data_IF_058259833170
#
_entry.id   IF_058259833170
#
_cell.length_a   1.000
_cell.length_b   1.000
_cell.length_c   1.000
_cell.angle_alpha   90.00
_cell.angle_beta   90.00
_cell.angle_gamma   90.00
#
_symmetry.space_group_name_H-M   'P 1'
#
loop_
_entity.id
_entity.type
_entity.pdbx_description
1 polymer ?
#
# COMPACT_ATOMS: atom_id res chain seq x y z
N UNK A 1 -12.78 -10.46 3.87
CA UNK A 1 -11.51 -9.53 4.30
C UNK A 1 -11.28 -8.63 3.68
N UNK A 2 -10.72 -7.47 3.99
CA UNK A 2 -9.91 -6.32 2.83
C UNK A 2 -8.76 -6.17 3.80
N UNK A 3 -7.88 -5.75 3.26
CA UNK A 3 -6.36 -5.17 3.24
C UNK A 3 -5.68 -4.26 2.35
N UNK A 4 -5.24 -3.11 3.70
CA UNK A 4 -4.75 -1.94 2.92
C UNK A 4 -3.23 -2.66 3.62
N UNK A 5 -2.37 -2.31 2.29
CA UNK A 5 -0.87 -1.66 2.23
C UNK A 5 -0.57 -0.30 1.76
N UNK A 6 0.89 -0.10 2.74
CA UNK A 6 1.58 0.80 2.01
C UNK A 6 1.97 0.79 0.67
N UNK A 7 2.32 1.85 -0.10
CA UNK A 7 3.25 1.67 -1.46
C UNK A 7 4.62 1.17 -0.70
N UNK A 8 5.40 0.99 -2.45
CA UNK A 8 7.01 1.17 -1.63
C UNK A 8 7.69 2.50 -2.31
N UNK A 9 8.83 2.76 -2.29
CA UNK A 9 9.16 3.81 -2.64
C UNK A 9 10.35 3.27 -3.98
N UNK A 10 11.10 2.05 -3.79
CA UNK A 10 11.55 1.34 -5.35
C UNK A 10 10.54 0.68 -5.63
N UNK A 11 11.22 0.75 -7.42
CA UNK A 11 10.42 0.02 -8.16
C UNK A 11 11.03 -0.61 -9.04
N UNK A 12 10.32 -2.15 -9.29
CA UNK A 12 11.17 -2.88 -10.18
C UNK A 12 9.85 -3.09 -11.26
N UNK A 13 10.21 -2.79 -12.87
CA UNK A 13 10.29 -2.64 -13.36
C UNK A 13 10.94 -4.26 -14.92
N UNK A 14 11.74 -4.52 -14.33
CA UNK A 14 12.83 -5.68 -15.17
C UNK A 14 12.10 -6.89 -14.81
N UNK A 15 12.34 -7.23 -13.47
CA UNK A 15 11.73 -9.05 -13.33
C UNK A 15 10.86 -9.43 -14.45
N UNK A 16 10.93 -10.22 -14.75
CA UNK A 16 10.14 -11.47 -15.50
C UNK A 16 8.98 -11.72 -14.82
N UNK A 17 7.35 -11.30 -15.17
CA UNK A 17 6.07 -11.54 -14.55
C UNK A 17 5.90 -12.94 -14.63
N UNK A 18 5.28 -13.29 -13.75
CA UNK A 18 4.84 -14.80 -13.57
C UNK A 18 3.39 -15.11 -13.96
N UNK A 19 2.75 -13.63 -14.04
CA UNK A 19 1.19 -13.94 -15.32
C UNK A 19 0.88 -12.82 -15.79
N UNK A 20 0.39 -12.81 -16.86
CA UNK A 20 0.51 -11.59 -17.89
C UNK A 20 -0.92 -10.66 -17.39
N UNK A 21 -1.88 -11.73 -16.83
CA UNK A 21 -3.33 -10.84 -16.39
C UNK A 21 -3.20 -8.88 -15.57
N UNK A 22 -3.71 -8.12 -15.85
CA UNK A 22 -3.83 -6.84 -15.35
C UNK A 22 -5.03 -6.14 -15.24
N UNK A 23 -5.44 -5.34 -14.84
CA UNK A 23 -6.37 -4.45 -14.45
C UNK A 23 -6.33 -3.18 -14.92
N UNK A 24 -6.91 -2.01 -14.65
CA UNK A 24 -6.91 -0.67 -15.17
C UNK A 24 -7.08 0.19 -13.09
N UNK A 25 -6.21 0.55 -13.06
CA UNK A 25 -6.56 1.30 -11.94
C UNK A 25 -7.63 2.25 -11.38
N UNK A 26 -8.39 2.50 -10.44
CA UNK A 26 -9.98 3.36 -10.40
C UNK A 26 -10.00 4.65 -10.77
N UNK A 27 -8.84 5.45 -10.55
CA UNK A 27 -8.52 6.62 -10.10
C UNK A 27 -7.34 7.42 -11.35
N UNK A 28 -7.39 6.75 -12.69
CA UNK A 28 -6.39 7.43 -13.56
C UNK A 28 -6.62 8.56 -13.99
N UNK A 29 -8.33 9.55 -13.99
CA UNK A 29 -8.34 11.18 -14.23
C UNK A 29 -7.70 11.35 -13.17
N UNK A 30 -7.86 11.15 -12.10
CA UNK A 30 -7.07 12.08 -10.61
C UNK A 30 -5.32 11.23 -10.89
N UNK A 31 -4.89 10.58 -11.10
CA UNK A 31 -3.61 10.25 -11.02
C UNK A 31 -3.24 11.26 -12.61
N UNK A 32 -3.63 11.63 -13.16
CA UNK A 32 -3.38 11.85 -14.25
C UNK A 32 -3.45 13.68 -13.94
N UNK A 33 -4.44 13.93 -13.13
CA UNK A 33 -4.50 15.49 -12.99
C UNK A 33 -3.13 15.99 -12.03
N UNK A 34 -2.83 14.73 -10.66
CA UNK A 34 -1.73 15.20 -10.38
C UNK A 34 -0.38 14.89 -11.03
N UNK A 35 -0.02 14.04 -11.88
CA UNK A 35 0.88 14.49 -12.78
C UNK A 35 1.21 15.27 -13.79
N UNK A 36 -0.17 16.25 -14.14
CA UNK A 36 -0.27 17.17 -14.96
C UNK A 36 0.52 18.48 -13.72
N UNK A 37 0.50 18.37 -12.50
CA UNK A 37 0.96 19.59 -11.57
C UNK A 37 2.44 18.84 -11.35
N UNK A 38 2.81 17.72 -10.96
CA UNK A 38 4.39 17.41 -10.82
C UNK A 38 4.88 17.49 -12.12
N UNK A 39 4.80 17.49 -13.81
CA UNK A 39 5.38 17.48 -14.68
C UNK A 39 5.62 19.17 -14.72
N UNK A 40 5.30 20.01 -14.48
CA UNK A 40 5.24 21.26 -14.16
C UNK A 40 6.41 21.92 -13.54
N UNK A 41 6.95 21.09 -12.56
CA UNK A 41 7.76 21.32 -12.00
C UNK A 41 9.61 20.63 -12.56
N UNK A 42 10.39 21.84 -11.96
CA UNK A 42 11.81 21.65 -12.09
C UNK A 42 11.88 20.31 -11.42
N UNK A 43 13.34 19.55 -11.87
CA UNK A 43 14.34 18.95 -10.92
C UNK A 43 14.20 18.84 -9.90
N UNK A 44 14.72 19.92 -9.63
CA UNK A 44 15.19 20.88 -8.22
C UNK A 44 14.15 21.10 -7.43
N UNK A 45 13.34 21.50 -7.99
CA UNK A 45 11.62 21.76 -7.37
C UNK A 45 11.24 20.32 -6.69
N UNK A 46 11.26 19.31 -7.81
CA UNK A 46 11.21 18.19 -7.02
C UNK A 46 11.82 17.46 -6.06
N UNK A 47 13.18 17.60 -6.14
CA UNK A 47 14.40 16.95 -5.37
C UNK A 47 13.53 17.65 -4.00
N UNK A 48 13.46 19.09 -3.47
CA UNK A 48 12.75 19.56 -2.61
C UNK A 48 11.56 19.81 -1.75
N UNK A 49 10.45 19.46 -2.83
CA UNK A 49 9.15 19.01 -2.34
C UNK A 49 9.12 17.46 -1.92
N UNK A 50 10.13 17.08 -2.40
CA UNK A 50 9.87 15.49 -1.62
C UNK A 50 10.64 14.71 -0.85
N UNK A 51 11.46 15.98 -0.88
CA UNK A 51 12.80 15.67 0.28
C UNK A 51 13.81 14.60 -0.10
N UNK A 52 14.38 14.43 -1.41
CA UNK A 52 14.93 13.63 -2.51
C UNK A 52 16.38 13.88 -2.50
N UNK A 53 17.60 13.36 -2.87
CA UNK A 53 18.55 13.50 -4.02
C UNK A 53 18.69 14.00 -5.03
N UNK A 54 19.26 15.35 -5.53
CA UNK A 54 18.93 15.95 -7.18
C UNK A 54 18.82 14.41 -8.01
N UNK A 55 19.44 13.28 -8.23
CA UNK A 55 19.83 12.35 -8.84
C UNK A 55 18.12 11.80 -8.69
N UNK A 56 17.34 11.27 -7.54
CA UNK A 56 16.34 11.32 -7.48
C UNK A 56 14.67 12.05 -7.90
N UNK A 57 15.57 13.49 -8.17
CA UNK A 57 14.42 14.35 -8.15
C UNK A 57 14.73 14.63 -9.98
N UNK A 58 15.91 14.23 -10.41
CA UNK A 58 16.04 14.23 -11.58
C UNK A 58 15.08 13.02 -12.22
N UNK A 59 15.64 11.62 -11.73
CA UNK A 59 14.41 10.68 -12.38
C UNK A 59 13.20 11.19 -12.47
N UNK A 60 12.56 11.58 -11.20
CA UNK A 60 11.04 11.94 -11.21
C UNK A 60 10.65 12.33 -12.11
N UNK A 61 11.61 14.02 -12.36
CA UNK A 61 11.37 14.74 -13.49
C UNK A 61 10.90 13.95 -14.70
N UNK A 62 11.78 13.19 -15.43
CA UNK A 62 11.82 12.48 -16.75
C UNK A 62 10.42 11.16 -16.38
N UNK A 63 10.46 10.70 -15.22
CA UNK A 63 9.08 9.85 -15.13
C UNK A 63 7.76 10.96 -15.52
N UNK A 64 7.94 11.59 -15.03
CA UNK A 64 6.52 12.92 -14.91
C UNK A 64 6.38 13.22 -16.17
N UNK A 65 7.23 13.19 -16.93
CA UNK A 65 7.48 13.72 -18.05
C UNK A 65 6.91 12.37 -19.32
N UNK A 66 7.46 11.56 -19.11
CA UNK A 66 7.00 10.14 -20.01
C UNK A 66 5.78 9.17 -19.36
N UNK A 67 5.10 10.01 -18.07
CA UNK A 67 3.68 9.18 -17.75
C UNK A 67 2.70 9.97 -18.84
N UNK A 68 2.10 8.76 -18.94
CA UNK A 68 0.97 8.63 -20.27
C UNK A 68 -0.28 7.65 -19.84
N UNK A 69 -1.24 8.12 -20.72
CA UNK A 69 -2.32 6.79 -20.55
C UNK A 69 -2.52 7.04 -22.50
N UNK A 70 -2.60 5.32 -22.65
CA UNK A 70 -3.10 4.33 -21.88
C UNK A 70 -2.06 3.47 -21.37
N UNK A 71 -2.43 2.69 -20.37
CA UNK A 71 -1.47 2.24 -19.30
C UNK A 71 -1.55 0.53 -20.27
N UNK A 72 -0.58 0.17 -20.81
CA UNK A 72 -0.16 -1.45 -21.50
C UNK A 72 1.13 -1.89 -20.78
N UNK A 73 1.19 -3.41 -20.86
CA UNK A 73 2.01 -4.14 -20.77
C UNK A 73 3.21 -3.59 -21.08
N UNK A 74 3.78 -2.52 -22.12
CA UNK A 74 4.54 -2.06 -22.45
C UNK A 74 5.45 -0.73 -21.26
N UNK A 75 4.25 -0.09 -21.25
CA UNK A 75 4.70 1.16 -20.80
C UNK A 75 4.08 1.05 -18.59
N UNK A 76 3.60 -0.02 -18.66
CA UNK A 76 3.17 0.01 -17.00
C UNK A 76 3.06 -1.77 -16.80
N UNK A 77 3.41 -1.58 -15.06
CA UNK A 77 3.40 -2.53 -14.13
C UNK A 77 2.21 -3.08 -13.53
N UNK A 78 1.90 -4.33 -13.09
CA UNK A 78 1.02 -4.41 -12.45
C UNK A 78 1.26 -4.54 -10.56
N UNK A 79 0.83 -3.24 -10.08
CA UNK A 79 1.25 -2.68 -9.09
C UNK A 79 2.23 -3.44 -7.56
N UNK A 80 1.43 -5.15 -7.21
CA UNK A 80 2.20 -5.51 -7.06
C UNK A 80 3.51 -6.23 -7.25
N UNK A 81 3.83 -6.65 -8.52
CA UNK A 81 5.35 -6.35 -8.85
C UNK A 81 6.08 -5.55 -9.34
N UNK A 82 5.33 -4.20 -9.29
CA UNK A 82 5.83 -2.68 -9.21
C UNK A 82 6.62 -2.45 -8.42
N UNK A 83 6.29 -2.97 -6.83
CA UNK A 83 6.53 -2.05 -5.68
C UNK A 83 7.77 -2.94 -5.15
N UNK A 84 8.78 -2.43 -4.77
CA UNK A 84 9.85 -3.36 -4.45
C UNK A 84 10.01 -2.72 -3.33
N UNK A 85 10.14 -3.80 -1.86
CA UNK A 85 10.83 -2.56 -0.66
C UNK A 85 10.26 -3.55 0.78
N UNK A 86 10.72 -3.89 1.82
CA UNK A 86 10.44 -4.78 3.31
C UNK A 86 9.18 -5.41 3.23
N UNK A 87 8.01 -4.42 2.55
CA UNK A 87 6.53 -5.11 3.18
C UNK A 87 6.32 -6.17 1.91
N UNK A 88 6.63 -5.80 0.34
CA UNK A 88 7.03 -6.69 -0.61
C UNK A 88 7.48 -7.71 -0.44
N UNK A 89 9.09 -7.61 0.02
CA UNK A 89 9.96 -8.99 0.09
C UNK A 89 9.39 -9.56 1.26
N UNK A 90 8.72 -9.20 2.11
CA UNK A 90 7.68 -10.24 2.85
C UNK A 90 6.39 -10.81 2.54
N UNK A 91 5.36 -9.98 1.80
CA UNK A 91 4.99 -10.52 1.12
C UNK A 91 5.12 -12.19 -0.06
N UNK A 92 5.96 -11.45 -0.72
CA UNK A 92 6.90 -12.43 -1.63
C UNK A 92 6.07 -13.32 -2.92
N UNK A 93 5.56 -11.87 -3.41
CA UNK A 93 4.17 -12.50 -4.12
C UNK A 93 4.89 -13.12 -5.32
N UNK A 94 5.93 -12.90 -5.86
CA UNK A 94 6.56 -14.09 -7.33
C UNK A 94 6.48 -15.83 -6.13
N UNK A 95 6.27 -15.82 -5.25
CA UNK A 95 6.13 -17.21 -4.63
C UNK A 95 4.53 -17.72 -4.50
N UNK A 96 4.11 -16.74 -4.35
CA UNK A 96 2.48 -16.80 -4.61
C UNK A 96 1.75 -17.87 -5.63
N UNK A 97 1.14 -18.98 -5.52
CA UNK A 97 0.23 -20.00 -5.85
C UNK A 97 0.00 -19.19 -7.06
N UNK A 98 -0.74 -19.30 -8.22
CA UNK A 98 -1.51 -18.82 -9.16
C UNK A 98 -2.91 -18.94 -8.95
N UNK A 99 -3.56 -19.86 -7.95
CA UNK A 99 -4.81 -19.91 -7.74
C UNK A 99 -5.34 -19.00 -6.27
N UNK A 100 -4.11 -18.47 -6.25
CA UNK A 100 -4.14 -17.26 -4.71
C UNK A 100 -3.90 -16.07 -5.38
N UNK A 101 -3.71 -15.47 -6.06
CA UNK A 101 -3.73 -14.15 -7.53
C UNK A 101 -4.97 -14.00 -7.42
N UNK A 102 -6.40 -14.49 -7.60
CA UNK A 102 -7.59 -13.63 -7.69
C UNK A 102 -7.67 -13.15 -6.24
N UNK A 103 -7.95 -14.35 -5.20
CA UNK A 103 -7.97 -14.01 -3.97
C UNK A 103 -7.39 -12.85 -3.14
N UNK A 104 -5.80 -12.67 -3.74
CA UNK A 104 -5.13 -11.35 -3.59
C UNK A 104 -5.71 -10.42 -4.61
N UNK A 105 -6.27 -10.62 -5.53
CA UNK A 105 -6.71 -9.49 -6.57
C UNK A 105 -8.07 -8.80 -5.58
N UNK A 106 -9.42 -10.02 -4.91
CA UNK A 106 -10.14 -9.08 -4.27
C UNK A 106 -9.99 -8.57 -2.85
N UNK A 107 -8.83 -9.11 -2.01
CA UNK A 107 -8.78 -8.93 -0.79
C UNK A 107 -8.20 -7.71 -0.63
N UNK A 108 -6.78 -7.69 -1.63
CA UNK A 108 -5.64 -6.11 -1.02
C UNK A 108 -5.99 -5.09 -1.81
N UNK A 109 -5.79 -4.12 -1.25
CA UNK A 109 -5.38 -2.88 -1.52
C UNK A 109 -3.91 -2.09 -1.10
N UNK A 110 -3.81 -1.62 -1.96
CA UNK A 110 -2.53 -0.63 -2.17
C UNK A 110 -2.73 0.96 -2.08
N UNK A 111 -2.48 1.57 -1.09
CA UNK A 111 -2.49 3.13 -0.77
C UNK A 111 -1.63 3.77 -1.55
N UNK A 112 -2.02 4.92 -2.32
CA UNK A 112 -1.16 5.33 -3.28
C UNK A 112 -1.57 7.06 -2.94
N UNK A 113 -0.26 7.98 -2.73
CA UNK A 113 -0.33 9.13 -3.15
C UNK A 113 -0.98 9.86 -4.42
N UNK A 114 -0.28 9.12 -5.74
CA UNK A 114 -0.56 9.33 -7.02
C UNK A 114 -1.67 8.45 -7.41
N UNK A 115 -2.07 7.43 -7.34
CA UNK A 115 -3.20 6.54 -7.50
C UNK A 115 -4.14 6.76 -6.61
N UNK A 116 -4.20 6.65 -5.69
CA UNK A 116 -5.19 7.19 -4.31
C UNK A 116 -5.57 5.55 -3.99
N UNK A 117 -5.75 4.40 -4.39
CA UNK A 117 -5.93 3.10 -4.16
C UNK A 117 -5.89 2.82 -5.25
N UNK A 118 -4.94 1.20 -5.69
CA UNK A 118 -4.35 0.20 -6.15
C UNK A 118 -5.38 -0.78 -5.91
N UNK A 119 -5.64 -1.85 -6.95
CA UNK A 119 -5.61 -3.50 -6.44
C UNK A 119 -4.11 -4.05 -7.13
N UNK A 120 -3.87 -5.53 -6.57
CA UNK A 120 -2.71 -5.76 -6.81
C UNK A 120 -2.18 -5.61 -8.54
N UNK A 121 -3.27 -5.97 -9.15
CA UNK A 121 -2.91 -6.31 -10.59
C UNK A 121 -2.93 -4.68 -11.80
N UNK A 122 -3.36 -3.66 -10.75
CA UNK A 122 -3.55 -2.26 -11.50
C UNK A 122 -2.10 -1.83 -11.99
N UNK A 123 -2.30 -1.81 -13.45
CA UNK A 123 -1.37 -0.75 -14.24
C UNK A 123 -1.00 -0.07 -13.33
N UNK A 124 0.37 0.05 -13.28
CA UNK A 124 1.04 1.25 -12.90
C UNK A 124 2.33 2.02 -13.34
N UNK A 125 2.63 3.22 -14.14
CA UNK A 125 3.80 3.79 -14.33
C UNK A 125 4.45 3.99 -13.00
N UNK A 126 5.96 4.07 -13.12
CA UNK A 126 6.60 4.45 -11.99
C UNK A 126 6.54 5.99 -11.89
N UNK A 127 7.00 6.17 -10.46
CA UNK A 127 6.41 7.73 -10.06
C UNK A 127 7.38 7.83 -8.45
N UNK A 128 7.43 8.89 -8.22
CA UNK A 128 7.69 9.35 -6.67
C UNK A 128 6.49 10.55 -6.32
N UNK A 129 5.45 10.18 -5.25
CA UNK A 129 4.30 11.06 -4.49
C UNK A 129 3.94 10.39 -3.80
N UNK A 130 4.66 10.30 -2.28
CA UNK A 130 4.09 9.80 -1.02
C UNK A 130 3.28 10.62 -0.42
N UNK A 131 2.08 9.91 0.33
CA UNK A 131 0.98 10.32 0.86
C UNK A 131 1.26 11.98 1.51
N UNK A 132 2.15 11.79 2.22
CA UNK A 132 2.52 12.55 3.15
C UNK A 132 3.37 14.11 2.75
N UNK A 133 3.35 14.12 0.98
CA UNK A 133 3.95 15.14 0.40
C UNK A 133 2.95 16.12 0.53
N UNK A 134 3.33 17.61 0.99
CA UNK A 134 2.95 19.14 1.49
C UNK A 134 2.48 19.15 -0.61
N UNK A 135 1.58 19.10 -0.73
CA UNK A 135 1.06 19.14 -2.67
C UNK A 135 -0.18 19.77 -2.24
N UNK A 136 -0.23 20.97 -2.75
CA UNK A 136 -1.75 21.40 -2.94
C UNK A 136 -2.34 21.28 -4.04
N UNK A 137 -3.69 20.56 -4.23
CA UNK A 137 -4.21 20.04 -5.52
C UNK A 137 -5.46 20.95 -5.86
N UNK A 138 -5.77 21.98 -6.61
CA UNK A 138 -7.16 22.95 -6.26
C UNK A 138 -6.91 23.47 -5.32
N UNK A 139 -8.71 23.31 -4.52
CA UNK A 139 -8.66 23.75 -3.92
C UNK A 139 -7.98 23.02 -2.47
N UNK A 140 -7.57 21.79 -2.50
CA UNK A 140 -7.10 20.87 -1.46
C UNK A 140 -6.30 21.27 -1.01
N UNK A 141 -5.69 21.34 0.20
CA UNK A 141 -4.42 21.67 0.73
C UNK A 141 -2.96 20.77 0.84
N UNK A 142 -3.47 19.76 0.49
CA UNK A 142 -2.39 18.23 0.31
C UNK A 142 -3.50 17.32 -0.69
N UNK A 143 -2.63 16.24 -0.41
CA UNK A 143 -3.01 15.09 -1.02
C UNK A 143 -3.97 14.12 0.21
N UNK A 144 -3.97 14.52 1.30
CA UNK A 144 -5.15 14.15 2.54
C UNK A 144 -6.26 14.09 2.29
N UNK A 145 -6.18 15.75 2.17
CA UNK A 145 -7.74 16.44 1.56
C UNK A 145 -8.56 16.00 -0.11
N UNK A 146 -7.28 15.54 -1.09
CA UNK A 146 -7.78 15.43 -2.23
C UNK A 146 -8.21 13.68 -2.31
N UNK A 147 -7.54 12.99 -1.77
CA UNK A 147 -7.96 11.30 -1.59
C UNK A 147 -8.83 11.57 -0.52
N UNK A 148 -9.06 12.18 0.74
CA UNK A 148 -9.88 11.18 1.92
C UNK A 148 -11.44 10.74 1.57
N UNK A 149 -11.84 11.42 0.63
CA UNK A 149 -13.14 11.13 0.52
C UNK A 149 -13.46 9.94 -0.53
N UNK A 150 -12.48 10.44 -1.92
CA UNK A 150 -12.84 9.52 -2.82
C UNK A 150 -12.17 7.68 -2.63
N UNK A 151 -11.16 7.75 -1.78
CA UNK A 151 -10.63 6.41 -1.17
C UNK A 151 -11.41 5.53 0.20
N UNK A 152 -12.10 6.42 0.80
CA UNK A 152 -12.84 5.98 1.66
C UNK A 152 -14.23 5.44 0.73
N UNK A 153 -14.79 6.28 -0.14
CA UNK A 153 -15.83 5.99 -0.47
C UNK A 153 -15.61 4.60 -1.09
N UNK A 154 -14.97 4.41 -2.20
CA UNK A 154 -14.22 3.76 -2.78
C UNK A 154 -14.05 2.39 -2.19
N UNK A 155 -13.64 2.27 -0.84
CA UNK A 155 -13.55 1.06 0.19
C UNK A 155 -14.67 0.38 0.64
N UNK A 156 -15.91 1.66 0.80
CA UNK A 156 -17.26 1.18 1.42
C UNK A 156 -18.14 0.31 0.35
N UNK A 157 -17.59 0.75 -0.98
CA UNK A 157 -18.74 -0.38 -2.80
C UNK A 157 -17.94 -1.09 -2.76
N UNK A 158 -16.92 -1.40 -1.85
CA UNK A 158 -16.23 -2.83 -2.39
C UNK A 158 -16.17 -3.75 -1.26
N UNK A 159 -16.80 -3.22 0.16
CA UNK A 159 -16.28 -4.17 1.44
C UNK A 159 -17.70 -4.70 1.33
N UNK A 160 -17.77 -5.55 2.67
CA UNK A 160 -19.33 -6.41 2.75
C UNK A 160 -19.59 -6.53 4.21
N UNK A 161 -20.99 -6.31 4.45
CA UNK A 161 -21.06 -6.41 5.70
C UNK A 161 -20.66 -7.61 6.76
N UNK A 162 -19.89 -6.86 8.07
CA UNK A 162 -19.38 -8.01 8.80
C UNK A 162 -18.05 -8.27 8.13
N UNK A 163 -17.57 -7.81 7.49
CA UNK A 163 -16.14 -8.17 6.78
C UNK A 163 -15.41 -7.07 7.58
N UNK A 164 -13.87 -7.94 7.68
CA UNK A 164 -12.89 -7.02 8.64
C UNK A 164 -12.13 -6.05 7.48
N UNK A 165 -11.88 -4.81 8.06
CA UNK A 165 -10.75 -4.52 7.55
C UNK A 165 -9.33 -4.25 7.99
N UNK A 166 -8.64 -4.83 7.57
CA UNK A 166 -7.08 -5.16 8.19
C UNK A 166 -6.09 -4.32 7.67
N UNK A 167 -5.58 -3.13 8.44
CA UNK A 167 -4.67 -2.03 7.97
C UNK A 167 -3.38 -2.25 8.48
N UNK A 168 -2.33 -2.48 7.14
CA UNK A 168 -1.25 -3.32 7.09
C UNK A 168 -0.32 -2.26 6.73
N UNK A 169 -0.79 -1.11 6.73
CA UNK A 169 -0.63 0.04 5.90
C UNK A 169 0.24 1.07 7.43
N UNK A 170 1.25 2.16 6.99
CA UNK A 170 1.66 2.71 7.46
C UNK A 170 0.58 4.18 8.35
N UNK A 171 0.69 4.56 8.79
CA UNK A 171 0.10 5.72 9.64
C UNK A 171 0.00 6.74 8.56
N UNK A 172 1.15 7.38 7.69
CA UNK A 172 1.45 8.16 6.71
C UNK A 172 -0.12 7.67 5.64
N UNK A 173 0.30 6.53 4.99
CA UNK A 173 -0.71 6.04 4.29
C UNK A 173 -2.41 6.06 4.43
N UNK A 174 -2.81 5.38 5.34
CA UNK A 174 -3.77 5.42 6.17
C UNK A 174 -4.53 6.42 6.95
N UNK A 175 -3.81 7.43 7.08
CA UNK A 175 -4.17 9.01 7.62
C UNK A 175 -5.37 9.67 6.00
N UNK A 176 -5.18 8.48 4.42
CA UNK A 176 -5.84 8.66 3.69
C UNK A 176 -7.49 8.35 3.28
N UNK A 177 -7.85 7.42 4.53
CA UNK A 177 -9.39 7.07 4.67
C UNK A 177 -9.78 7.74 5.96
N UNK A 178 -11.08 8.01 5.79
CA UNK A 178 -11.67 8.38 6.74
C UNK A 178 -12.33 7.20 7.85
N UNK A 179 -11.33 6.59 8.66
CA UNK A 179 -11.88 5.06 9.37
C UNK A 179 -12.97 5.36 10.31
N UNK A 180 -13.78 6.47 10.46
CA UNK A 180 -15.13 6.83 10.87
C UNK A 180 -16.18 6.79 9.53
N UNK A 181 -16.06 6.75 8.69
CA UNK A 181 -17.11 6.42 7.21
C UNK A 181 -16.89 5.36 7.24
N UNK A 182 -15.82 4.52 7.30
CA UNK A 182 -16.03 2.83 6.92
C UNK A 182 -17.20 2.51 7.39
N UNK A 183 -17.88 1.25 6.73
CA UNK A 183 -18.90 0.44 7.33
C UNK A 183 -18.69 -0.80 7.89
N UNK A 184 -17.11 -1.54 8.23
CA UNK A 184 -16.74 -2.36 9.35
C UNK A 184 -15.95 -2.26 10.28
N UNK A 185 -15.30 -2.41 10.81
CA UNK A 185 -14.83 -2.77 11.96
C UNK A 185 -13.01 -2.98 11.11
N UNK A 186 -11.98 -1.21 11.94
CA UNK A 186 -10.67 -1.30 11.57
C UNK A 186 -9.79 -2.59 12.79
N UNK A 187 -9.58 -3.46 12.26
CA UNK A 187 -8.02 -4.18 12.94
C UNK A 187 -6.62 -3.95 12.51
N UNK A 188 -5.72 -3.54 13.31
CA UNK A 188 -4.03 -3.23 12.89
C UNK A 188 -3.58 -4.09 13.66
N UNK A 189 -2.70 -5.17 13.24
CA UNK A 189 -1.82 -6.08 13.68
C UNK A 189 -0.61 -5.26 13.95
N UNK A 190 0.15 -4.96 15.01
CA UNK A 190 1.09 -4.47 15.50
C UNK A 190 2.13 -5.73 15.69
N UNK A 191 3.57 -5.45 14.78
CA UNK A 191 4.62 -6.24 15.46
C UNK A 191 5.59 -5.54 16.16
N UNK A 192 5.89 -6.39 17.15
CA UNK A 192 6.98 -5.60 18.39
C UNK A 192 7.83 -7.17 18.39
N UNK A 193 9.17 -6.73 18.28
CA UNK A 193 10.67 -7.21 18.84
C UNK A 193 11.05 -7.13 20.16
N UNK A 194 11.61 -7.83 21.09
CA UNK A 194 12.10 -7.97 22.24
C UNK A 194 13.84 -6.98 21.67
N UNK A 195 13.61 -5.76 22.35
CA UNK A 195 14.78 -4.78 22.84
C UNK A 195 15.32 -4.47 23.79
N UNK A 196 16.45 -5.31 24.39
CA UNK A 196 16.55 -4.58 25.82
C UNK A 196 15.77 -4.65 27.31
N UNK A 197 14.95 -5.75 27.08
CA UNK A 197 14.26 -6.33 27.63
C UNK A 197 12.50 -6.06 27.68
N UNK A 198 12.56 -5.13 26.49
CA UNK A 198 10.94 -4.53 26.22
C UNK A 198 10.42 -4.69 24.73
N UNK A 199 9.58 -5.08 24.69
CA UNK A 199 9.12 -5.54 23.29
C UNK A 199 8.71 -4.08 22.83
N UNK A 200 8.91 -3.32 21.15
CA UNK A 200 9.11 -2.30 20.93
C UNK A 200 9.23 -2.54 19.36
N UNK A 201 8.45 -1.73 18.40
CA UNK A 201 8.17 -1.57 17.02
C UNK A 201 9.42 -1.72 16.38
N UNK A 202 10.03 -1.97 15.97
CA UNK A 202 11.36 -1.66 14.86
C UNK A 202 10.70 -1.67 13.83
N UNK A 203 11.23 -0.55 13.24
CA UNK A 203 10.45 -0.34 11.82
C UNK A 203 10.45 -0.85 10.79
N UNK A 204 11.62 -1.56 10.30
CA UNK A 204 12.28 -2.12 9.71
C UNK A 204 11.60 -3.91 9.34
N UNK A 205 11.54 -4.39 10.79
CA UNK A 205 10.65 -5.91 10.98
C UNK A 205 9.30 -5.56 10.75
N UNK A 206 8.81 -4.16 11.32
CA UNK A 206 7.30 -4.42 11.61
C UNK A 206 7.03 -4.46 9.57
N UNK A 207 7.64 -3.73 8.91
CA UNK A 207 7.47 -3.75 7.36
C UNK A 207 7.35 -4.70 7.13
N UNK A 208 8.27 -5.83 7.34
CA UNK A 208 8.57 -6.90 6.29
C UNK A 208 7.44 -8.10 7.34
N UNK A 209 6.93 -7.87 8.65
CA UNK A 209 6.01 -8.39 9.37
C UNK A 209 4.84 -8.47 8.80
N UNK A 210 4.33 -6.69 8.49
CA UNK A 210 3.35 -6.36 7.46
C UNK A 210 2.56 -6.91 6.25
N UNK A 211 4.14 -7.39 5.82
CA UNK A 211 4.29 -8.41 4.19
C UNK A 211 4.02 -9.65 4.63
N UNK A 212 4.59 -10.55 5.80
CA UNK A 212 4.40 -11.65 6.30
C UNK A 212 3.04 -12.43 6.83
N UNK A 213 2.21 -11.24 7.74
CA UNK A 213 0.64 -11.09 7.80
C UNK A 213 -0.10 -11.01 6.43
N UNK A 214 0.00 -10.03 5.65
CA UNK A 214 -0.73 -10.11 4.51
C UNK A 214 -0.27 -11.48 3.08
N UNK A 215 0.69 -12.00 3.84
CA UNK A 215 1.06 -13.17 2.96
C UNK A 215 0.20 -14.62 3.62
N UNK A 216 0.30 -14.51 5.10
CA UNK A 216 -0.36 -15.42 5.92
C UNK A 216 -2.01 -15.38 5.72
N UNK A 217 -2.15 -14.29 5.63
CA UNK A 217 -4.01 -14.05 5.38
C UNK A 217 -4.68 -14.62 3.80
N UNK A 218 -3.42 -14.46 2.93
CA UNK A 218 -3.37 -15.00 1.18
C UNK A 218 -3.57 -16.55 1.77
N UNK A 219 -2.73 -17.07 2.19
CA UNK A 219 -1.96 -17.85 2.47
C UNK A 219 -3.47 -19.44 2.58
N UNK A 220 -3.98 -18.67 4.44
CA UNK A 220 -4.56 -19.22 4.99
C UNK A 220 -6.37 -19.16 4.52
N UNK A 221 -6.81 -18.05 3.56
CA UNK A 221 -7.60 -17.17 3.52
C UNK A 221 -8.34 -16.58 4.45
N UNK A 222 -7.62 -16.65 5.35
CA UNK A 222 -7.97 -15.72 6.80
C UNK A 222 -9.49 -14.80 6.67
N UNK A 223 -10.41 -14.84 7.29
CA UNK A 223 -11.71 -14.02 7.43
C UNK A 223 -12.07 -13.76 8.68
N UNK A 224 -11.95 -14.01 9.97
CA UNK A 224 -11.57 -13.42 11.19
C UNK A 224 -11.19 -13.07 11.91
N UNK A 225 -11.28 -12.56 13.43
CA UNK A 225 -10.70 -11.97 14.30
C UNK A 225 -9.63 -13.07 14.68
N UNK A 226 -10.22 -14.40 14.69
CA UNK A 226 -9.68 -15.89 15.14
C UNK A 226 -8.69 -16.54 14.14
N UNK A 227 -8.58 -16.21 12.95
CA UNK A 227 -8.00 -16.30 11.80
C UNK A 227 -6.52 -15.74 11.87
N UNK A 228 -6.97 -14.42 12.28
CA UNK A 228 -5.55 -13.48 12.27
C UNK A 228 -4.56 -13.84 13.40
N UNK A 229 -5.19 -14.26 14.88
CA UNK A 229 -4.59 -14.29 15.90
C UNK A 229 -3.15 -15.48 15.65
N UNK A 230 -4.14 -16.76 14.75
CA UNK A 230 -3.07 -17.64 14.03
C UNK A 230 -1.62 -17.87 13.64
N UNK A 231 -2.07 -16.12 13.60
CA UNK A 231 -0.18 -15.63 12.56
C UNK A 231 0.90 -16.07 13.39
N UNK A 232 1.81 -16.42 12.66
CA UNK A 232 3.06 -17.43 13.51
C UNK A 232 3.90 -17.27 12.27
N UNK A 233 4.50 -16.75 11.39
CA UNK A 233 5.63 -16.77 10.72
C UNK A 233 6.62 -16.12 11.30
N UNK A 234 8.30 -16.39 10.70
CA UNK A 234 9.12 -15.92 11.31
C UNK A 234 9.14 -15.97 12.69
N UNK A 235 8.59 -15.99 13.62
CA UNK A 235 8.76 -16.45 15.06
C UNK A 235 7.64 -15.24 15.83
N UNK A 236 7.06 -14.64 15.42
CA UNK A 236 5.93 -13.97 15.51
C UNK A 236 4.78 -14.71 16.09
N UNK A 237 4.28 -14.67 17.36
CA UNK A 237 2.82 -15.26 18.18
C UNK A 237 2.44 -13.59 18.83
N UNK A 238 0.83 -14.27 18.68
CA UNK A 238 -0.28 -12.93 19.12
C UNK A 238 0.23 -13.27 20.76
N UNK A 239 -0.03 -11.93 21.27
CA UNK A 239 -0.34 -11.70 22.42
C UNK A 239 -1.48 -11.13 23.03
N UNK A 240 -1.88 -11.64 23.99
CA UNK A 240 -3.15 -10.83 24.24
C UNK A 240 -3.03 -10.25 25.32
N UNK A 241 -2.26 -10.37 26.15
CA UNK A 241 -2.03 -9.13 27.06
C UNK A 241 -1.86 -7.88 26.30
N UNK A 242 -1.47 -7.94 25.99
CA UNK A 242 -0.82 -6.49 24.88
C UNK A 242 -1.85 -5.93 23.79
N UNK A 243 -2.72 -6.85 23.52
CA UNK A 243 -3.74 -6.67 22.51
C UNK A 243 -5.04 -5.66 22.71
N UNK A 244 -5.93 -5.03 21.87
CA UNK A 244 -7.63 -4.42 22.04
C UNK A 244 -7.71 -4.65 21.18
N UNK A 245 -9.77 -4.50 21.38
CA UNK A 245 -10.83 -4.70 20.33
C UNK A 245 -9.79 -4.31 18.51
N UNK A 246 -8.82 -3.18 18.51
CA UNK A 246 -8.60 -2.70 17.53
C UNK A 246 -7.12 -2.45 16.93
N UNK A 247 -6.74 -3.22 17.96
CA UNK A 247 -4.97 -3.85 17.75
C UNK A 247 -4.44 -5.17 18.42
N UNK A 248 -4.24 -5.89 17.24
CA UNK A 248 -3.42 -7.52 17.69
C UNK A 248 -2.27 -6.90 17.56
N UNK A 249 -1.83 -7.22 18.61
CA UNK A 249 -0.17 -7.30 19.14
C UNK A 249 0.67 -8.71 18.83
N UNK A 250 1.51 -8.62 18.37
CA UNK A 250 2.09 -9.71 17.70
C UNK A 250 3.66 -9.47 18.23
N UNK A 251 4.45 -10.23 18.98
CA UNK A 251 5.87 -10.40 19.72
C UNK A 251 6.45 -11.05 18.94
N UNK A 252 7.77 -11.09 19.03
CA UNK A 252 8.63 -11.89 18.94
C UNK A 252 10.00 -11.43 19.62
#
# INVERSE_FOLDING_TARGET
>A
MKIVLSPAKSLDFESKLPISKHTEAAFLQEAEHLNKLLKKKSAKSLSKLMSISDALGQLNYERNQEWSLPFTSDNARPAVYAFSGDVYRGLDVYTLPKDKIEFMQESLRIISGLYGILKPLDLMQPYRLEMGTRMPVGKNKNLYEFWKKKITQKLNEELEDGELFVNLASNEYFKAIDTKQLKVPVITPVFKDLKNGEYKTIMTFAKLARGYMTRYILDTKAKTLDDLKGFDYEGYHYSEPMSNDGELVFIR
#
